data_IF_441306323898
#
_entry.id   IF_441306323898
#
_cell.length_a   1.000
_cell.length_b   1.000
_cell.length_c   1.000
_cell.angle_alpha   90.00
_cell.angle_beta   90.00
_cell.angle_gamma   90.00
#
_symmetry.space_group_name_H-M   'P 1'
#
loop_
_entity.id
_entity.type
_entity.pdbx_description
1 polymer ?
#
# COMPACT_ATOMS: atom_id res chain seq x y z
N UNK A 1 -21.17 10.98 35.16
CA UNK A 1 -20.74 12.32 34.92
C UNK A 1 -20.64 12.02 33.23
N UNK A 2 -20.87 13.02 32.65
CA UNK A 2 -20.75 13.23 31.25
C UNK A 2 -19.45 14.49 32.10
N UNK A 3 -18.11 14.13 31.31
CA UNK A 3 -17.16 15.22 31.46
C UNK A 3 -17.57 15.89 30.24
N UNK A 4 -17.73 17.40 30.06
CA UNK A 4 -17.94 18.50 29.59
C UNK A 4 -16.11 18.31 28.78
N UNK A 5 -16.34 17.90 27.77
CA UNK A 5 -15.05 17.69 26.50
C UNK A 5 -14.33 18.70 25.95
N UNK A 6 -15.66 19.85 25.42
CA UNK A 6 -15.31 21.34 25.23
C UNK A 6 -15.22 21.03 23.81
N UNK A 7 -15.31 19.95 22.76
CA UNK A 7 -15.33 20.16 21.67
C UNK A 7 -16.95 20.00 20.73
N UNK A 8 -17.45 20.69 20.41
CA UNK A 8 -18.46 20.61 18.87
C UNK A 8 -18.87 19.31 19.06
N UNK A 9 -20.32 19.23 18.94
CA UNK A 9 -20.87 17.90 19.11
C UNK A 9 -21.70 17.73 17.10
N UNK A 10 -21.25 16.60 16.83
CA UNK A 10 -21.91 16.10 15.90
C UNK A 10 -22.92 15.09 15.44
N UNK A 11 -24.05 15.32 15.88
CA UNK A 11 -25.02 14.37 15.93
C UNK A 11 -25.05 13.35 14.49
N UNK A 12 -25.32 11.88 14.70
CA UNK A 12 -25.09 11.18 12.82
C UNK A 12 -26.59 10.65 13.32
N UNK A 13 -26.88 9.71 12.18
CA UNK A 13 -27.89 9.16 11.53
C UNK A 13 -27.70 8.01 12.32
N UNK A 14 -28.60 7.12 12.31
CA UNK A 14 -28.60 5.57 12.78
C UNK A 14 -27.64 4.95 11.67
N UNK A 15 -27.25 4.86 10.80
CA UNK A 15 -26.83 4.03 9.91
C UNK A 15 -25.15 4.40 10.20
N UNK A 16 -24.69 5.54 10.34
CA UNK A 16 -23.45 6.00 10.55
C UNK A 16 -23.17 5.99 12.07
N UNK A 17 -24.24 5.63 12.85
CA UNK A 17 -23.80 4.99 14.19
C UNK A 17 -23.93 3.69 14.23
N UNK A 18 -24.43 2.55 13.55
CA UNK A 18 -24.08 1.13 12.68
C UNK A 18 -22.67 1.03 12.52
N UNK A 19 -22.13 2.00 11.69
CA UNK A 19 -21.21 1.71 10.96
C UNK A 19 -19.76 1.91 11.80
N UNK A 20 -19.67 3.15 11.90
CA UNK A 20 -18.88 3.04 13.80
C UNK A 20 -18.81 2.04 14.88
N UNK A 21 -20.51 2.02 15.26
CA UNK A 21 -20.41 0.45 16.14
C UNK A 21 -19.49 -0.68 15.82
N UNK A 22 -19.65 -0.79 14.73
CA UNK A 22 -19.08 -2.02 13.74
C UNK A 22 -17.79 -1.83 13.44
N UNK A 23 -17.12 -0.80 13.40
CA UNK A 23 -15.59 -0.14 13.44
C UNK A 23 -15.10 1.14 12.63
N UNK A 24 -16.16 0.98 11.18
CA UNK A 24 -15.47 1.89 10.63
C UNK A 24 -15.86 3.60 11.12
N UNK A 25 -14.15 4.11 10.81
CA UNK A 25 -14.03 5.45 11.51
C UNK A 25 -14.80 6.66 10.41
N UNK A 26 -15.02 6.32 9.60
CA UNK A 26 -15.89 7.65 8.99
C UNK A 26 -17.16 7.80 9.26
N UNK A 27 -17.13 9.34 9.10
CA UNK A 27 -19.01 10.22 8.57
C UNK A 27 -18.84 11.12 7.80
N UNK A 28 -19.73 10.68 6.80
CA UNK A 28 -19.97 11.03 5.70
C UNK A 28 -21.03 12.63 5.84
N UNK A 29 -20.83 13.42 5.27
CA UNK A 29 -21.54 14.64 5.42
C UNK A 29 -23.18 14.69 5.11
N UNK A 30 -23.32 13.50 4.27
CA UNK A 30 -25.02 13.78 4.33
C UNK A 30 -25.52 12.28 5.67
N UNK A 31 -24.58 12.22 6.33
CA UNK A 31 -24.97 11.43 7.62
C UNK A 31 -24.80 12.61 9.01
N UNK A 32 -24.96 13.47 8.81
CA UNK A 32 -24.73 14.71 10.20
C UNK A 32 -26.35 14.93 9.67
N UNK A 33 -26.92 14.73 10.96
CA UNK A 33 -27.93 15.38 11.73
C UNK A 33 -28.15 16.91 12.04
N UNK A 34 -27.42 16.99 12.88
CA UNK A 34 -27.47 18.25 13.69
C UNK A 34 -25.51 18.87 14.05
N UNK A 35 -25.47 19.64 14.19
CA UNK A 35 -23.89 20.33 14.64
C UNK A 35 -24.34 21.25 15.83
N UNK A 36 -23.58 21.16 16.77
CA UNK A 36 -23.88 22.02 18.07
C UNK A 36 -22.17 22.61 18.41
N UNK A 37 -21.79 23.57 18.28
CA UNK A 37 -21.13 24.60 18.21
C UNK A 37 -19.63 24.53 17.27
N UNK A 38 -18.66 25.56 17.01
CA UNK A 38 -18.16 25.84 15.74
C UNK A 38 -16.38 25.09 16.31
N UNK A 39 -15.55 24.97 15.02
CA UNK A 39 -14.66 24.02 14.83
C UNK A 39 -13.83 24.71 14.06
N UNK A 40 -12.68 24.77 13.73
CA UNK A 40 -11.97 25.06 12.93
C UNK A 40 -11.64 24.05 11.52
N UNK A 41 -11.67 23.86 10.30
CA UNK A 41 -11.14 23.03 9.56
C UNK A 41 -10.14 22.28 10.19
N UNK A 42 -10.02 20.56 10.01
CA UNK A 42 -9.81 19.99 11.02
C UNK A 42 -9.01 19.92 12.25
N UNK A 43 -10.00 20.87 12.77
CA UNK A 43 -10.05 20.71 14.45
C UNK A 43 -10.86 19.35 14.88
N UNK A 44 -11.35 19.20 16.25
CA UNK A 44 -11.37 18.38 16.83
C UNK A 44 -13.17 18.42 17.02
N UNK A 45 -14.30 17.38 16.69
CA UNK A 45 -15.48 17.11 17.14
C UNK A 45 -15.47 15.70 17.70
N UNK A 46 -16.87 16.04 18.85
CA UNK A 46 -17.27 15.01 19.29
C UNK A 46 -18.67 14.07 18.50
N UNK A 47 -18.69 13.05 18.26
CA UNK A 47 -19.40 12.44 17.32
C UNK A 47 -20.44 11.54 18.05
N UNK A 48 -21.73 11.91 17.92
CA UNK A 48 -23.13 11.26 19.19
C UNK A 48 -23.87 10.65 18.25
N UNK A 49 -24.58 9.69 18.77
CA UNK A 49 -26.10 8.92 18.29
C UNK A 49 -27.15 10.12 18.30
N UNK A 50 -28.05 10.28 17.57
CA UNK A 50 -29.25 10.89 17.80
C UNK A 50 -30.01 10.60 19.38
N UNK A 51 -29.23 9.75 20.30
CA UNK A 51 -29.88 9.42 21.79
C UNK A 51 -28.63 9.80 22.81
N UNK A 52 -27.87 11.19 22.16
CA UNK A 52 -26.56 11.63 22.86
C UNK A 52 -25.68 10.44 23.14
N UNK A 53 -25.77 9.38 22.91
CA UNK A 53 -24.36 8.23 23.40
C UNK A 53 -22.83 9.02 22.39
N UNK A 54 -21.98 9.09 23.13
CA UNK A 54 -20.85 9.35 22.19
C UNK A 54 -20.36 8.07 21.52
N UNK A 55 -20.11 8.13 20.74
CA UNK A 55 -19.62 7.44 19.30
C UNK A 55 -17.92 7.54 19.37
N UNK A 56 -17.46 8.43 19.46
CA UNK A 56 -16.54 8.62 19.24
C UNK A 56 -15.74 10.24 18.91
N UNK A 57 -14.13 10.57 18.99
CA UNK A 57 -13.95 12.16 18.40
C UNK A 57 -13.32 12.27 17.13
N UNK A 58 -13.34 12.95 16.57
CA UNK A 58 -12.13 12.71 15.36
C UNK A 58 -12.10 14.44 14.48
N UNK A 59 -11.43 14.62 13.49
CA UNK A 59 -11.23 15.24 12.77
C UNK A 59 -12.01 15.98 11.59
N UNK A 60 -12.52 17.10 11.79
CA UNK A 60 -13.57 17.42 10.81
C UNK A 60 -12.72 18.02 9.65
N UNK A 61 -13.28 17.62 8.35
CA UNK A 61 -12.88 18.47 7.18
C UNK A 61 -14.22 19.28 6.91
N UNK A 62 -14.46 20.29 6.39
CA UNK A 62 -14.92 21.28 5.45
C UNK A 62 -15.22 20.63 4.26
N UNK A 63 -14.37 20.38 3.41
CA UNK A 63 -14.52 20.36 2.16
C UNK A 63 -14.68 18.42 1.75
N UNK A 64 -14.04 17.78 2.08
CA UNK A 64 -14.08 16.12 2.53
C UNK A 64 -15.85 16.06 2.07
N UNK A 65 -16.31 14.76 1.27
CA UNK A 65 -17.12 13.63 1.76
C UNK A 65 -17.33 13.00 2.81
N UNK A 66 -15.90 12.94 3.69
CA UNK A 66 -15.70 12.08 4.65
C UNK A 66 -15.58 13.56 5.92
N UNK A 67 -16.42 13.95 6.23
CA UNK A 67 -16.64 14.91 7.05
C UNK A 67 -16.30 14.95 8.50
N UNK A 68 -16.07 13.84 8.62
CA UNK A 68 -15.41 13.49 9.97
C UNK A 68 -14.76 11.96 10.06
N UNK A 69 -13.40 12.19 10.66
CA UNK A 69 -12.57 11.40 10.95
C UNK A 69 -12.22 11.12 12.00
N UNK A 70 -12.42 9.27 12.68
CA UNK A 70 -12.65 9.44 14.05
C UNK A 70 -10.96 8.98 14.42
N UNK A 71 -10.71 9.35 15.47
CA UNK A 71 -9.26 8.78 16.10
C UNK A 71 -9.19 8.44 17.22
N UNK A 72 -10.26 8.53 17.71
CA UNK A 72 -10.42 7.59 18.68
C UNK A 72 -12.00 7.51 19.81
N UNK A 73 -12.68 5.85 19.87
CA UNK A 73 -13.87 5.92 21.05
C UNK A 73 -13.95 6.35 21.94
N UNK A 74 -12.38 6.46 22.64
CA UNK A 74 -12.64 6.47 24.24
C UNK A 74 -12.62 7.81 24.97
N UNK A 75 -13.85 8.04 25.23
CA UNK A 75 -14.05 9.74 25.66
C UNK A 75 -13.12 9.94 26.90
N UNK A 76 -12.05 9.05 27.19
CA UNK A 76 -11.49 10.16 28.34
C UNK A 76 -9.94 10.53 27.73
N UNK A 77 -9.88 9.78 26.79
CA UNK A 77 -8.68 10.47 25.27
C UNK A 77 -8.58 12.16 25.63
N UNK A 78 -7.12 12.72 26.34
CA UNK A 78 -7.27 13.96 25.57
C UNK A 78 -5.81 13.89 24.65
N UNK A 79 -6.39 15.27 23.88
CA UNK A 79 -5.73 14.73 22.28
C UNK A 79 -4.31 16.07 22.03
N UNK A 80 -3.91 15.25 23.36
CA UNK A 80 -2.19 16.31 23.83
C UNK A 80 -1.12 15.71 22.94
N UNK A 81 0.32 16.00 23.42
CA UNK A 81 1.40 15.67 22.86
C UNK A 81 1.71 14.36 23.17
N UNK A 82 1.71 13.86 24.47
CA UNK A 82 1.34 12.39 25.47
C UNK A 82 0.48 11.36 24.47
N UNK A 83 -0.40 11.82 23.68
CA UNK A 83 -1.39 11.13 23.34
C UNK A 83 -0.86 10.68 21.59
N UNK A 84 -0.31 11.80 21.18
CA UNK A 84 0.17 11.74 19.71
C UNK A 84 1.54 10.63 19.57
N UNK A 85 2.27 11.01 20.78
CA UNK A 85 3.80 10.29 20.97
C UNK A 85 3.28 8.94 21.38
N UNK A 86 2.38 8.74 22.32
CA UNK A 86 2.43 7.26 22.44
C UNK A 86 1.40 5.98 21.28
N UNK A 87 0.57 7.15 20.47
CA UNK A 87 -0.10 6.19 19.00
C UNK A 87 1.33 6.15 18.44
N UNK A 88 2.18 7.05 18.05
CA UNK A 88 3.03 6.86 17.15
C UNK A 88 4.31 5.76 17.61
N UNK A 89 4.54 5.58 19.02
CA UNK A 89 5.17 4.69 19.44
C UNK A 89 4.46 3.14 18.99
N UNK A 90 2.98 3.18 19.23
CA UNK A 90 2.18 1.86 19.15
C UNK A 90 2.45 1.60 17.60
N UNK A 91 2.35 2.47 16.24
CA UNK A 91 2.83 1.90 15.37
C UNK A 91 3.64 1.51 14.79
N UNK A 92 4.82 1.86 15.76
CA UNK A 92 6.44 1.63 15.91
C UNK A 92 6.37 0.19 16.15
N UNK A 93 5.85 0.32 17.36
CA UNK A 93 6.02 -0.87 18.10
C UNK A 93 4.87 -2.30 17.73
N UNK A 94 4.45 -2.26 16.77
CA UNK A 94 3.63 -3.18 16.70
C UNK A 94 4.32 -3.49 15.04
N UNK A 95 4.69 -2.58 14.37
CA UNK A 95 5.64 -3.08 13.54
C UNK A 95 6.89 -3.98 13.95
N UNK A 96 7.91 -3.80 14.82
CA UNK A 96 8.66 -4.41 15.34
C UNK A 96 8.13 -6.01 16.05
N UNK A 97 6.68 -6.02 15.80
CA UNK A 97 6.35 -7.45 16.78
C UNK A 97 5.80 -8.22 15.31
N UNK A 98 5.58 -7.92 14.34
CA UNK A 98 5.07 -8.34 13.34
C UNK A 98 6.18 -8.75 11.96
N UNK A 99 7.23 -8.47 12.34
CA UNK A 99 7.96 -7.93 10.92
C UNK A 99 9.28 -9.06 11.48
N UNK A 100 10.12 -9.18 10.96
CA UNK A 100 11.85 -9.69 10.93
C UNK A 100 12.42 -8.20 11.42
N UNK A 101 13.06 -8.30 12.12
CA UNK A 101 14.08 -7.42 12.38
C UNK A 101 15.03 -6.66 11.27
N UNK A 102 15.15 -7.30 10.35
CA UNK A 102 15.79 -7.01 9.01
C UNK A 102 14.89 -6.20 7.94
N UNK A 103 13.41 -6.19 8.20
CA UNK A 103 12.67 -6.03 6.88
C UNK A 103 12.08 -4.85 7.98
N UNK A 104 12.75 -4.05 8.87
CA UNK A 104 12.72 -3.14 9.40
C UNK A 104 13.48 -1.99 8.73
N UNK A 105 14.29 -2.35 7.74
CA UNK A 105 15.12 -1.36 7.08
C UNK A 105 13.96 -1.01 6.36
N UNK A 106 13.31 -1.44 5.85
CA UNK A 106 12.31 -0.49 4.12
C UNK A 106 10.86 -1.24 4.57
N UNK A 107 10.16 -0.32 5.61
CA UNK A 107 8.69 -0.97 6.16
C UNK A 107 7.86 0.44 6.05
N UNK A 108 6.55 0.11 5.60
CA UNK A 108 5.31 1.31 6.23
C UNK A 108 5.52 1.52 7.98
N UNK A 109 5.52 2.60 8.46
CA UNK A 109 5.31 3.11 9.73
C UNK A 109 4.33 3.05 10.09
N UNK A 110 3.27 4.09 9.42
CA UNK A 110 1.80 4.67 9.84
C UNK A 110 1.14 3.98 8.50
N UNK A 111 -0.09 3.73 8.61
CA UNK A 111 -1.09 3.29 7.76
C UNK A 111 -2.67 3.81 7.76
N UNK A 112 -2.52 5.09 7.93
CA UNK A 112 -3.64 6.01 7.70
C UNK A 112 -4.96 5.27 8.91
N UNK A 113 -5.99 4.90 8.34
CA UNK A 113 -6.74 4.19 9.42
C UNK A 113 -6.89 2.99 10.12
N UNK A 114 -5.85 2.10 9.99
CA UNK A 114 -5.75 1.18 10.78
C UNK A 114 -4.33 1.46 11.43
N UNK A 115 -3.52 2.58 11.63
CA UNK A 115 -2.87 3.21 12.37
C UNK A 115 -3.59 4.18 13.54
N UNK A 116 -4.79 4.65 13.34
CA UNK A 116 -5.54 5.44 13.69
C UNK A 116 -4.68 6.78 13.11
N UNK A 117 -4.43 6.80 12.76
CA UNK A 117 -3.87 8.07 11.51
C UNK A 117 -4.49 8.60 10.57
N UNK A 118 -5.68 8.96 10.63
CA UNK A 118 -6.54 8.99 9.18
C UNK A 118 -5.87 9.64 8.33
N UNK A 119 -5.27 9.63 7.05
CA UNK A 119 -5.02 9.99 6.12
C UNK A 119 -3.36 10.20 6.33
N UNK A 120 -2.86 9.85 7.21
CA UNK A 120 -0.92 9.75 7.34
C UNK A 120 -0.44 8.58 6.50
N UNK A 121 0.38 8.61 6.00
CA UNK A 121 1.09 7.15 5.47
C UNK A 121 2.36 7.71 5.70
N UNK A 122 3.02 6.92 6.41
CA UNK A 122 4.58 7.31 6.48
C UNK A 122 5.05 5.50 5.97
N UNK A 123 6.13 5.48 5.00
CA UNK A 123 7.42 4.59 4.53
C UNK A 123 8.61 4.87 5.14
N UNK A 124 9.21 4.31 5.37
CA UNK A 124 10.65 4.07 5.78
C UNK A 124 11.94 3.51 4.73
N UNK A 125 12.32 3.66 4.30
CA UNK A 125 13.65 3.67 3.34
C UNK A 125 14.61 3.76 4.15
N UNK A 126 15.49 2.84 4.58
CA UNK A 126 16.54 2.89 5.32
C UNK A 126 16.61 4.31 6.43
N UNK A 127 17.63 5.20 5.93
CA UNK A 127 17.48 6.17 6.71
C UNK A 127 16.47 7.48 6.13
N UNK A 128 15.64 7.07 4.94
CA UNK A 128 15.07 8.58 4.64
C UNK A 128 13.33 7.94 5.07
N UNK A 129 12.38 9.20 5.60
CA UNK A 129 10.97 8.52 5.35
C UNK A 129 10.53 9.10 4.24
N UNK A 130 9.52 8.59 3.69
CA UNK A 130 8.60 9.25 2.73
C UNK A 130 7.39 9.59 3.33
N UNK A 131 6.13 10.51 3.06
CA UNK A 131 5.01 10.87 3.92
C UNK A 131 4.19 11.72 3.21
N UNK A 132 3.00 10.69 3.51
CA UNK A 132 1.80 11.18 2.80
C UNK A 132 0.93 12.10 3.70
N UNK A 133 0.58 13.42 3.38
CA UNK A 133 -0.44 13.54 4.74
C UNK A 133 -1.67 13.94 3.15
N UNK A 134 -2.73 13.09 4.01
CA UNK A 134 -3.97 13.46 3.01
C UNK A 134 -5.24 14.08 3.40
N UNK A 135 -5.23 14.35 4.63
CA UNK A 135 -6.24 14.82 5.80
C UNK A 135 -5.76 15.97 6.56
N UNK A 136 -6.74 16.49 6.54
CA UNK A 136 -6.29 18.70 7.14
C UNK A 136 -6.53 18.49 8.48
N UNK A 137 -6.40 17.44 9.38
CA UNK A 137 -6.34 17.11 10.77
C UNK A 137 -4.93 16.65 11.00
N UNK A 138 -4.63 15.62 9.96
CA UNK A 138 -3.26 15.04 10.12
C UNK A 138 -2.51 16.21 9.67
N UNK A 139 -2.84 16.88 8.41
CA UNK A 139 -2.17 18.28 8.21
C UNK A 139 -1.45 19.15 9.43
N UNK A 140 -2.89 20.11 10.15
CA UNK A 140 -2.79 20.78 11.04
C UNK A 140 -1.84 20.43 12.41
N UNK A 141 -1.72 18.87 12.39
CA UNK A 141 -0.76 18.35 13.22
C UNK A 141 0.88 17.67 12.87
N UNK A 142 0.77 17.83 11.57
CA UNK A 142 3.06 17.31 11.36
C UNK A 142 3.35 17.94 11.37
N UNK A 143 3.78 19.09 12.32
CA UNK A 143 4.90 19.81 12.96
C UNK A 143 5.23 19.22 14.23
N UNK A 144 4.15 18.42 14.81
CA UNK A 144 3.95 18.12 15.76
C UNK A 144 4.54 15.63 15.71
N UNK A 145 3.96 15.93 14.62
CA UNK A 145 3.81 14.43 14.61
C UNK A 145 5.32 13.79 14.06
N UNK A 146 5.29 14.31 12.72
CA UNK A 146 6.75 13.71 12.26
C UNK A 146 8.44 14.23 13.07
N UNK A 147 8.67 15.44 13.85
CA UNK A 147 9.56 15.21 14.54
C UNK A 147 9.73 14.32 15.82
N UNK A 148 8.21 14.16 16.32
CA UNK A 148 8.09 13.51 17.37
C UNK A 148 8.57 11.40 16.61
N UNK A 149 7.92 11.48 15.87
CA UNK A 149 8.58 10.00 14.78
C UNK A 149 10.00 9.32 14.52
N UNK A 150 10.34 10.91 13.96
CA UNK A 150 11.76 10.84 13.48
C UNK A 150 12.53 10.48 15.52
N UNK A 151 12.01 11.15 16.61
CA UNK A 151 12.72 10.95 18.12
C UNK A 151 12.34 9.40 18.47
N UNK A 152 11.18 9.04 18.01
CA UNK A 152 10.74 7.64 18.26
C UNK A 152 11.52 6.51 17.78
N UNK A 153 11.80 6.76 16.40
CA UNK A 153 12.85 5.93 15.93
C UNK A 153 14.27 6.16 15.96
N UNK A 154 15.02 7.51 16.07
CA UNK A 154 16.00 7.65 16.44
C UNK A 154 16.44 6.92 17.77
N UNK A 155 15.35 7.19 18.76
CA UNK A 155 15.68 6.28 20.16
C UNK A 155 15.83 5.01 20.24
N UNK A 156 15.46 4.10 18.70
CA UNK A 156 15.38 2.73 19.17
C UNK A 156 16.63 2.46 17.73
N UNK A 157 17.25 3.14 17.51
CA UNK A 157 18.35 2.63 16.79
C UNK A 157 18.08 2.87 15.16
N UNK A 158 16.73 3.65 14.84
CA UNK A 158 16.82 3.64 13.31
C UNK A 158 17.51 4.76 12.86
N UNK A 159 18.02 4.66 11.64
CA UNK A 159 18.97 6.05 11.19
C UNK A 159 18.34 7.16 10.74
N UNK A 160 17.31 7.72 10.91
CA UNK A 160 17.03 8.66 10.26
C UNK A 160 17.50 9.86 10.11
N UNK A 161 17.72 10.62 8.89
CA UNK A 161 18.26 11.22 8.19
C UNK A 161 17.94 12.16 7.90
N UNK A 162 16.25 11.66 7.08
CA UNK A 162 15.36 13.49 6.32
C UNK A 162 14.07 12.37 6.46
N UNK A 163 13.05 13.75 6.27
CA UNK A 163 11.55 13.50 5.74
C UNK A 163 11.21 13.71 4.31
N UNK A 164 10.69 13.58 3.69
CA UNK A 164 10.51 13.64 2.24
C UNK A 164 9.09 13.91 2.17
N UNK A 165 8.07 14.82 1.98
CA UNK A 165 7.10 14.93 1.77
C UNK A 165 6.44 14.37 0.60
N UNK A 166 5.74 13.55 0.08
CA UNK A 166 5.30 12.82 -0.80
C UNK A 166 3.03 13.53 -1.43
N UNK A 167 3.29 15.16 -1.03
CA UNK A 167 2.49 15.38 -1.05
C UNK A 167 1.35 16.32 -2.36
N UNK A 168 2.56 15.66 -3.45
CA UNK A 168 1.94 15.62 -4.92
C UNK A 168 0.77 14.80 -5.14
N UNK A 169 0.06 14.28 -4.48
CA UNK A 169 -1.31 13.64 -4.57
C UNK A 169 -2.75 14.44 -4.79
N UNK A 170 -3.47 14.13 -6.07
CA UNK A 170 -4.66 14.40 -6.36
C UNK A 170 -5.61 14.51 -5.18
N UNK A 171 -5.24 13.49 -3.85
CA UNK A 171 -6.71 13.67 -3.15
C UNK A 171 -6.28 14.49 -2.01
N UNK A 172 -5.63 15.42 -2.23
CA UNK A 172 -4.93 16.36 -0.89
C UNK A 172 -6.10 17.33 -1.51
N UNK A 173 -6.83 17.95 -3.10
CA UNK A 173 -7.77 18.57 -3.46
C UNK A 173 -8.62 18.55 -3.04
N UNK A 174 -9.50 17.07 -2.51
CA UNK A 174 -10.70 16.84 -1.99
C UNK A 174 -11.08 16.78 -0.49
N UNK A 175 -9.39 17.86 0.05
CA UNK A 175 -9.54 17.90 1.67
C UNK A 175 -9.25 19.44 1.41
N UNK A 176 -8.83 19.95 0.67
CA UNK A 176 -9.12 21.58 0.10
C UNK A 176 -7.32 22.02 0.52
N UNK A 177 -6.25 20.82 0.69
CA UNK A 177 -4.97 21.06 0.63
C UNK A 177 -3.95 21.41 -0.89
N UNK A 178 -3.34 22.24 -0.71
CA UNK A 178 -2.57 22.31 -1.73
C UNK A 178 -1.51 20.96 -2.01
N UNK A 179 -1.14 20.83 -3.36
CA UNK A 179 -0.30 20.08 -3.59
C UNK A 179 1.43 20.02 -3.95
N UNK A 180 2.35 19.24 -3.38
CA UNK A 180 3.60 19.95 -3.53
C UNK A 180 4.39 18.81 -3.21
N UNK A 181 5.44 18.66 -3.30
CA UNK A 181 6.52 17.55 -3.07
C UNK A 181 7.69 18.17 -2.35
N UNK A 182 8.88 17.64 -1.16
CA UNK A 182 10.03 18.37 -1.01
C UNK A 182 10.29 17.80 0.51
N UNK A 183 11.61 18.23 1.11
CA UNK A 183 11.59 18.04 2.07
C UNK A 183 11.40 18.68 3.22
N UNK A 184 10.93 17.79 4.81
CA UNK A 184 10.56 18.44 5.28
C UNK A 184 11.26 19.49 6.50
N UNK A 185 11.64 20.19 6.97
CA UNK A 185 12.19 21.12 7.70
C UNK A 185 12.24 20.72 9.09
N UNK A 186 13.34 19.57 9.32
CA UNK A 186 13.34 19.08 10.62
C UNK A 186 13.64 19.77 11.60
N UNK A 187 13.81 20.44 12.82
CA UNK A 187 13.91 21.37 13.67
C UNK A 187 15.54 21.56 13.91
N UNK A 188 16.43 22.26 13.27
CA UNK A 188 18.11 22.40 13.71
C UNK A 188 18.65 21.45 12.82
N UNK A 189 18.11 21.28 11.76
CA UNK A 189 18.96 20.06 11.15
C UNK A 189 18.44 20.41 9.41
N UNK A 190 19.85 20.15 8.59
CA UNK A 190 20.30 20.10 7.05
C UNK A 190 19.44 18.95 6.84
N UNK A 191 18.31 19.08 5.12
CA UNK A 191 17.73 18.13 4.72
C UNK A 191 19.06 17.39 3.71
N UNK A 192 18.80 16.11 3.89
CA UNK A 192 20.01 15.39 2.85
C UNK A 192 20.25 16.09 1.36
N UNK A 193 21.61 16.25 0.80
CA UNK A 193 21.32 16.61 -0.41
C UNK A 193 20.73 15.56 -1.60
N UNK A 194 20.86 14.15 -1.23
CA UNK A 194 19.95 13.52 -2.33
C UNK A 194 18.41 12.69 -1.59
N UNK A 195 17.63 12.58 -2.46
CA UNK A 195 16.45 12.17 -2.35
C UNK A 195 16.85 10.25 -2.38
N UNK A 196 17.67 9.74 -2.94
CA UNK A 196 17.64 8.22 -3.12
C UNK A 196 18.33 7.86 -2.12
N UNK A 197 18.22 6.53 -1.94
CA UNK A 197 18.34 5.87 -1.21
C UNK A 197 18.42 4.13 -1.38
N UNK A 198 19.66 3.18 -1.40
CA UNK A 198 19.71 2.18 -0.85
C UNK A 198 19.20 1.46 0.15
N UNK A 199 18.40 0.58 0.06
CA UNK A 199 17.13 -0.31 0.82
C UNK A 199 17.54 -2.27 0.27
N UNK A 200 17.29 -2.89 1.79
CA UNK A 200 17.86 -4.24 1.32
C UNK A 200 16.12 -4.84 1.65
N UNK A 201 15.90 -5.47 0.75
CA UNK A 201 14.44 -6.11 0.71
C UNK A 201 14.54 -7.78 0.24
N UNK A 202 14.14 -8.54 1.75
CA UNK A 202 14.54 -10.16 1.16
C UNK A 202 15.87 -10.41 0.74
N UNK A 203 16.79 -9.76 0.71
CA UNK A 203 18.56 -9.75 0.58
C UNK A 203 18.78 -9.30 -1.20
N UNK A 204 17.46 -8.58 -1.14
CA UNK A 204 17.95 -7.98 -2.84
C UNK A 204 17.93 -6.31 -2.40
N UNK A 205 18.93 -5.95 -3.08
CA UNK A 205 19.29 -4.25 -3.01
C UNK A 205 18.69 -3.49 -4.17
N UNK A 206 17.90 -2.48 -3.40
CA UNK A 206 16.94 -1.56 -4.34
C UNK A 206 17.39 0.08 -4.08
N UNK A 207 17.53 0.76 -5.46
CA UNK A 207 17.69 2.29 -5.48
C UNK A 207 16.02 2.31 -5.26
N UNK A 208 15.88 3.57 -4.46
CA UNK A 208 14.21 4.18 -4.03
C UNK A 208 14.34 5.34 -3.89
N UNK A 209 14.48 5.89 -4.96
CA UNK A 209 14.06 7.76 -5.00
C UNK A 209 12.80 7.87 -4.55
N UNK A 210 12.77 8.69 -3.00
CA UNK A 210 11.39 9.46 -2.66
C UNK A 210 10.87 10.49 -3.05
N UNK A 211 11.43 10.94 -3.93
CA UNK A 211 11.11 12.64 -4.70
C UNK A 211 10.34 11.61 -6.06
N UNK A 212 11.12 10.77 -6.86
CA UNK A 212 10.50 10.83 -8.47
C UNK A 212 9.77 9.51 -8.62
N UNK A 213 10.32 8.14 -7.35
CA UNK A 213 9.63 7.21 -7.33
C UNK A 213 8.26 7.03 -7.32
N UNK A 214 7.49 5.87 -7.75
CA UNK A 214 6.35 5.88 -7.43
C UNK A 214 5.49 5.72 -6.26
N UNK A 215 4.29 6.51 -5.75
CA UNK A 215 3.68 6.53 -4.46
C UNK A 215 4.93 6.71 -3.79
N UNK A 216 4.94 6.57 -2.81
CA UNK A 216 6.00 6.97 -1.83
C UNK A 216 7.07 7.00 -2.19
N UNK A 217 7.83 5.76 -3.35
CA UNK A 217 9.16 5.98 -3.66
C UNK A 217 8.96 4.12 -4.70
N UNK A 218 8.24 2.95 -3.18
CA UNK A 218 8.29 1.71 -3.22
C UNK A 218 7.61 1.01 -2.98
N UNK A 219 6.99 -0.06 -3.76
CA UNK A 219 5.93 -0.75 -3.10
C UNK A 219 6.07 -1.74 -2.15
N UNK A 220 6.17 -1.40 -0.96
CA UNK A 220 6.46 -2.19 0.60
C UNK A 220 5.21 -3.10 0.38
N UNK A 221 4.08 -3.50 -0.11
CA UNK A 221 3.18 -3.81 0.48
C UNK A 221 3.18 -5.39 0.08
N UNK A 222 3.77 -5.70 -1.40
CA UNK A 222 4.58 -6.98 -2.09
C UNK A 222 5.41 -7.49 -1.20
N UNK A 223 5.92 -7.26 -0.47
CA UNK A 223 7.33 -7.56 0.31
C UNK A 223 7.13 -9.00 0.26
N UNK A 224 6.62 -9.74 1.50
CA UNK A 224 6.37 -11.00 1.24
C UNK A 224 5.91 -11.76 0.16
N UNK A 225 4.87 -11.55 -0.58
CA UNK A 225 4.82 -12.21 -2.10
C UNK A 225 5.61 -12.21 -2.99
N UNK A 226 6.66 -11.12 -2.98
CA UNK A 226 7.93 -11.76 -3.52
C UNK A 226 9.06 -12.66 -3.36
N UNK A 227 9.61 -12.57 -1.60
CA UNK A 227 10.19 -13.88 -0.83
C UNK A 227 9.47 -14.95 -1.44
N UNK A 228 7.58 -14.85 -1.38
CA UNK A 228 7.20 -16.33 -1.30
C UNK A 228 7.15 -16.93 -3.18
N UNK A 229 7.62 -16.04 -3.99
CA UNK A 229 7.92 -16.69 -5.16
C UNK A 229 9.61 -16.88 -5.54
N UNK A 230 9.92 -15.73 -4.93
CA UNK A 230 11.78 -16.41 -4.95
C UNK A 230 12.14 -17.81 -4.38
N UNK A 231 11.27 -18.32 -3.41
CA UNK A 231 11.28 -19.35 -3.17
C UNK A 231 11.09 -20.85 -3.61
N UNK A 232 10.37 -20.82 -4.57
CA UNK A 232 9.92 -21.78 -5.96
C UNK A 232 10.25 -21.28 -7.59
N UNK A 233 11.91 -20.63 -7.23
CA UNK A 233 12.21 -20.25 -8.74
C UNK A 233 13.52 -20.92 -9.24
N UNK A 234 13.87 -21.61 -7.99
CA UNK A 234 15.21 -21.89 -8.62
C UNK A 234 15.38 -23.12 -9.73
N UNK A 235 16.19 -22.88 -10.49
CA UNK A 235 16.15 -23.94 -11.80
C UNK A 235 14.74 -23.24 -12.27
N UNK A 236 14.13 -22.48 -12.94
CA UNK A 236 13.14 -22.09 -13.83
C UNK A 236 13.26 -20.86 -14.38
N UNK A 237 12.87 -21.10 -15.60
CA UNK A 237 12.61 -20.23 -16.48
C UNK A 237 11.35 -18.93 -15.95
N UNK A 238 11.85 -17.81 -15.80
CA UNK A 238 10.82 -16.98 -15.17
C UNK A 238 10.28 -15.73 -16.09
N UNK A 239 8.97 -15.18 -16.48
CA UNK A 239 9.04 -14.44 -17.00
C UNK A 239 7.59 -13.47 -16.20
N UNK A 240 8.13 -12.31 -15.61
CA UNK A 240 7.83 -11.58 -14.81
C UNK A 240 6.88 -10.08 -15.46
N UNK A 241 5.75 -10.21 -15.43
CA UNK A 241 4.75 -9.27 -16.14
C UNK A 241 4.18 -7.81 -15.53
N UNK A 242 4.84 -7.41 -16.30
CA UNK A 242 4.32 -5.63 -15.06
C UNK A 242 5.53 -5.36 -13.97
N UNK A 243 6.71 -5.72 -14.15
CA UNK A 243 7.79 -5.77 -13.68
C UNK A 243 8.32 -4.58 -12.73
N UNK A 244 7.61 -3.36 -12.82
CA UNK A 244 7.97 -2.47 -12.94
C UNK A 244 9.64 -1.67 -12.24
N UNK A 245 10.49 -2.01 -11.27
CA UNK A 245 11.72 -1.68 -11.04
C UNK A 245 12.30 -3.01 -10.77
N UNK A 246 11.75 -4.11 -11.70
CA UNK A 246 12.54 -5.00 -11.38
C UNK A 246 12.34 -6.21 -10.02
N UNK A 247 11.15 -6.03 -9.17
CA UNK A 247 11.22 -6.11 -7.97
C UNK A 247 10.80 -8.12 -7.64
N UNK A 248 9.60 -8.67 -8.39
CA UNK A 248 9.39 -9.74 -8.15
C UNK A 248 11.11 -10.28 -8.98
N UNK A 249 11.30 -10.20 -10.25
CA UNK A 249 12.22 -10.80 -10.88
C UNK A 249 13.50 -10.28 -10.37
N UNK A 250 13.47 -9.92 -9.46
CA UNK A 250 15.25 -9.96 -9.06
C UNK A 250 14.72 -10.72 -7.57
N UNK A 251 14.08 -10.90 -7.09
CA UNK A 251 13.75 -12.07 -5.86
C UNK A 251 13.86 -13.31 -6.81
N UNK A 252 13.05 -13.32 -7.63
CA UNK A 252 13.31 -14.92 -8.52
C UNK A 252 14.50 -15.23 -9.26
N UNK A 253 15.73 -14.41 -9.77
CA UNK A 253 16.72 -14.45 -9.98
C UNK A 253 17.46 -14.88 -8.38
N UNK A 254 17.83 -14.24 -7.51
CA UNK A 254 18.34 -14.32 -5.71
C UNK A 254 17.62 -15.97 -5.37
N UNK A 255 16.46 -16.32 -5.67
CA UNK A 255 16.07 -18.01 -5.73
C UNK A 255 16.38 -18.94 -6.47
N UNK A 256 17.12 -18.54 -7.31
CA UNK A 256 18.19 -19.61 -7.92
C UNK A 256 17.37 -19.61 -9.33
N UNK A 257 16.89 -19.02 -10.21
CA UNK A 257 15.98 -18.87 -11.36
C UNK A 257 17.16 -19.41 -12.47
N UNK A 258 16.88 -20.19 -13.43
CA UNK A 258 18.02 -20.04 -14.31
C UNK A 258 18.00 -19.15 -15.49
N UNK A 259 17.09 -18.23 -15.65
CA UNK A 259 16.64 -17.20 -16.50
C UNK A 259 15.35 -16.44 -16.20
N UNK A 260 15.37 -14.97 -15.78
CA UNK A 260 14.21 -14.30 -15.64
C UNK A 260 14.29 -13.47 -16.89
N UNK A 261 12.47 -12.99 -17.15
CA UNK A 261 12.33 -11.96 -18.83
C UNK A 261 11.26 -11.41 -17.57
N UNK A 262 12.04 -10.01 -17.60
CA UNK A 262 11.33 -9.13 -16.87
C UNK A 262 10.65 -7.59 -17.18
N UNK A 263 9.47 -7.57 -18.12
CA UNK A 263 8.51 -6.96 -18.54
C UNK A 263 7.72 -5.72 -17.60
N UNK A 264 8.04 -4.69 -18.56
CA UNK A 264 7.36 -3.27 -18.03
C UNK A 264 7.19 -2.51 -19.35
N UNK A 265 6.28 -1.71 -19.63
CA UNK A 265 5.87 -0.57 -20.64
C UNK A 265 6.52 0.27 -20.58
N UNK A 266 6.86 0.86 -19.67
CA UNK A 266 7.73 2.20 -18.67
C UNK A 266 9.23 1.92 -18.89
N UNK A 267 9.97 2.72 -20.60
CA UNK A 267 11.12 2.46 -20.53
C UNK A 267 12.22 2.85 -19.25
N UNK A 268 11.74 3.65 -18.35
CA UNK A 268 12.11 4.04 -17.28
C UNK A 268 12.29 3.04 -16.11
N UNK A 269 11.08 2.63 -16.20
CA UNK A 269 10.79 1.53 -15.05
C UNK A 269 12.03 -0.19 -15.25
N UNK A 270 12.08 0.05 -16.98
CA UNK A 270 12.84 -1.01 -17.54
C UNK A 270 14.20 -0.99 -17.05
N UNK A 271 14.86 0.19 -17.58
CA UNK A 271 16.35 1.12 -16.85
C UNK A 271 16.47 0.88 -15.72
N UNK A 272 15.55 1.10 -14.65
CA UNK A 272 15.35 1.24 -13.44
C UNK A 272 16.19 -0.51 -12.83
N UNK A 273 15.02 -1.36 -13.00
CA UNK A 273 15.14 -3.17 -13.24
C UNK A 273 16.52 -3.30 -13.71
N UNK A 274 17.28 -2.99 -14.54
CA UNK A 274 18.16 -3.10 -15.31
C UNK A 274 19.38 -2.73 -14.39
N UNK A 275 19.12 -1.56 -13.58
CA UNK A 275 20.22 -0.78 -13.02
C UNK A 275 20.37 -1.90 -11.19
N UNK A 276 19.03 -2.27 -11.18
CA UNK A 276 19.06 -3.17 -10.02
C UNK A 276 19.43 -4.25 -10.55
N UNK A 277 19.52 -4.95 -11.45
CA UNK A 277 19.95 -6.14 -12.14
C UNK A 277 21.53 -5.77 -11.53
N UNK A 278 21.86 -5.09 -11.93
CA UNK A 278 23.41 -5.17 -12.15
C UNK A 278 23.86 -5.08 -10.48
N UNK A 279 23.24 -3.99 -10.05
CA UNK A 279 23.65 -3.61 -8.31
C UNK A 279 23.55 -5.26 -7.11
N UNK A 280 22.77 -5.66 -8.22
CA UNK A 280 22.32 -7.11 -7.37
C UNK A 280 23.43 -8.22 -8.04
N UNK A 281 24.65 -8.11 -9.64
CA UNK A 281 25.19 -8.82 -9.50
C UNK A 281 24.05 -10.32 -10.78
N UNK A 282 23.15 -9.72 -10.90
CA UNK A 282 22.19 -10.40 -11.57
C UNK A 282 22.32 -10.11 -13.34
N UNK A 283 23.03 -9.70 -13.61
CA UNK A 283 22.72 -9.16 -15.23
C UNK A 283 22.50 -10.43 -15.92
N UNK A 284 23.42 -11.70 -16.06
CA UNK A 284 23.85 -12.90 -16.61
C UNK A 284 22.24 -13.10 -16.80
N UNK A 285 21.57 -13.52 -15.55
CA UNK A 285 20.40 -14.23 -15.31
C UNK A 285 19.26 -13.14 -15.65
N UNK A 286 19.38 -12.23 -15.97
CA UNK A 286 17.78 -11.07 -16.18
C UNK A 286 17.78 -10.65 -17.28
N UNK A 287 16.92 -10.67 -18.21
CA UNK A 287 17.08 -9.48 -18.77
C UNK A 287 15.51 -8.58 -18.91
N UNK A 288 15.83 -7.57 -19.22
CA UNK A 288 14.54 -6.26 -18.91
C UNK A 288 14.13 -5.99 -20.16
N UNK A 289 13.03 -6.08 -20.28
CA UNK A 289 12.44 -5.53 -21.83
C UNK A 289 10.93 -4.46 -21.75
N UNK A 290 11.54 -3.27 -22.60
CA UNK A 290 10.06 -2.57 -22.39
C UNK A 290 9.09 -3.14 -23.75
N UNK A 291 7.58 -4.00 -22.94
CA UNK A 291 6.74 -4.45 -23.84
C UNK A 291 5.69 -3.90 -23.33
N UNK A 292 4.22 -3.72 -24.05
CA UNK A 292 3.36 -3.88 -23.48
C UNK A 292 2.53 -5.59 -23.03
N UNK A 293 2.26 -6.03 -22.15
CA UNK A 293 1.91 -7.19 -21.78
C UNK A 293 0.70 -8.00 -22.78
N UNK A 294 -0.04 -6.84 -23.00
CA UNK A 294 -1.29 -7.36 -23.96
C UNK A 294 -0.75 -7.82 -25.46
N UNK A 295 0.04 -7.42 -25.67
CA UNK A 295 0.44 -7.30 -26.84
C UNK A 295 1.97 -8.86 -26.71
N UNK A 296 2.67 -8.74 -25.83
CA UNK A 296 3.40 -9.64 -25.55
C UNK A 296 2.95 -11.33 -25.71
N UNK A 297 2.23 -10.79 -24.67
CA UNK A 297 1.50 -12.97 -24.47
C UNK A 297 1.10 -13.37 -25.47
N UNK A 298 0.33 -12.65 -26.19
CA UNK A 298 -0.10 -13.27 -27.63
C UNK A 298 1.03 -13.71 -28.66
N UNK A 299 1.98 -12.82 -28.74
CA UNK A 299 3.40 -13.30 -29.78
C UNK A 299 3.87 -14.57 -28.79
N UNK A 300 4.56 -14.59 -27.83
CA UNK A 300 5.14 -15.49 -26.84
C UNK A 300 3.87 -16.54 -26.96
N UNK A 301 2.68 -17.11 -27.41
CA UNK A 301 2.03 -18.35 -27.68
C UNK A 301 2.71 -18.74 -28.77
N UNK A 302 3.13 -18.23 -30.03
CA UNK A 302 3.29 -18.56 -31.26
C UNK A 302 5.18 -18.86 -31.46
N UNK A 303 5.54 -18.73 -29.93
CA UNK A 303 6.92 -18.65 -29.72
C UNK A 303 7.58 -20.64 -29.07
N UNK A 304 8.65 -20.80 -29.97
CA UNK A 304 8.80 -22.05 -28.88
C UNK A 304 9.02 -22.06 -27.54
N UNK A 305 9.49 -21.06 -27.12
CA UNK A 305 10.08 -20.75 -25.79
C UNK A 305 8.82 -21.09 -24.84
N UNK A 306 8.89 -21.97 -23.29
CA UNK A 306 8.79 -21.70 -22.46
C UNK A 306 8.66 -21.52 -21.15
N UNK A 307 7.73 -20.48 -20.07
CA UNK A 307 8.37 -20.51 -18.96
C UNK A 307 8.00 -21.17 -18.14
N UNK A 308 8.46 -21.68 -17.19
CA UNK A 308 8.10 -22.48 -16.21
C UNK A 308 7.48 -22.04 -14.96
N UNK A 309 7.79 -20.17 -14.92
CA UNK A 309 6.99 -19.73 -14.02
C UNK A 309 6.19 -18.28 -14.75
N UNK A 310 5.14 -17.74 -14.42
CA UNK A 310 4.90 -16.49 -14.85
C UNK A 310 4.29 -15.76 -13.34
N UNK A 311 4.39 -14.51 -13.43
CA UNK A 311 3.85 -13.49 -12.65
C UNK A 311 3.48 -12.54 -13.03
N UNK A 312 2.43 -11.88 -12.52
CA UNK A 312 1.00 -11.17 -12.86
C UNK A 312 0.76 -10.15 -11.69
N UNK A 313 1.70 -9.03 -12.07
CA UNK A 313 1.62 -8.14 -11.22
C UNK A 313 1.20 -6.41 -11.44
N UNK A 314 -0.43 -6.60 -12.01
CA UNK A 314 -0.61 -5.38 -13.06
C UNK A 314 -1.31 -4.19 -12.17
N UNK A 315 -1.13 -3.24 -12.85
CA UNK A 315 -1.28 -2.04 -11.90
C UNK A 315 -2.93 -1.98 -11.64
N UNK A 316 -3.66 -0.96 -10.87
CA UNK A 316 -4.92 -0.90 -10.80
C UNK A 316 -5.92 -0.80 -11.93
N UNK A 317 -6.48 -2.25 -12.70
CA UNK A 317 -7.30 -1.72 -13.70
C UNK A 317 -8.39 -1.11 -13.85
N UNK A 318 -8.97 -0.64 -11.89
CA UNK A 318 -10.38 -0.42 -11.94
C UNK A 318 -10.15 0.72 -10.50
N UNK A 319 -10.57 2.16 -10.50
CA UNK A 319 -10.67 2.79 -9.54
C UNK A 319 -11.37 3.39 -8.99
N UNK A 320 -12.95 2.36 -9.52
CA UNK A 320 -14.08 2.96 -9.44
C UNK A 320 -15.20 1.62 -9.87
N UNK A 321 -16.63 1.94 -9.09
CA UNK A 321 -17.49 0.44 -9.48
C UNK A 321 -17.91 0.43 -10.66
N UNK A 322 -17.83 1.78 -10.96
CA UNK A 322 -18.85 1.52 -12.84
C UNK A 322 -17.47 0.64 -14.01
N UNK A 323 -16.16 0.55 -13.56
CA UNK A 323 -15.35 0.14 -14.55
C UNK A 323 -15.06 -1.66 -14.24
N UNK A 324 -15.23 -1.86 -13.24
CA UNK A 324 -15.36 -3.17 -12.50
C UNK A 324 -15.56 -4.18 -13.56
N UNK A 325 -16.32 -4.37 -14.04
CA UNK A 325 -16.56 -5.03 -15.40
C UNK A 325 -15.37 -5.47 -16.36
N UNK A 326 -15.18 -4.34 -16.71
CA UNK A 326 -13.76 -3.94 -17.95
C UNK A 326 -12.54 -4.48 -17.23
N UNK A 327 -12.28 -4.18 -16.06
CA UNK A 327 -10.89 -4.39 -15.28
C UNK A 327 -10.92 -6.05 -15.01
N UNK A 328 -12.19 -6.55 -14.49
CA UNK A 328 -12.28 -8.10 -14.56
C UNK A 328 -11.60 -8.96 -15.79
N UNK A 329 -12.35 -8.35 -17.03
CA UNK A 329 -12.06 -8.78 -18.88
C UNK A 329 -10.30 -8.74 -19.27
N UNK A 330 -9.81 -7.55 -18.30
CA UNK A 330 -8.35 -7.40 -18.68
C UNK A 330 -7.57 -8.13 -17.92
N UNK A 331 -7.99 -8.60 -16.55
CA UNK A 331 -7.62 -9.38 -15.73
C UNK A 331 -7.37 -10.83 -16.20
N UNK A 332 -8.80 -11.52 -16.55
CA UNK A 332 -8.74 -12.27 -17.53
C UNK A 332 -8.35 -12.71 -19.05
N UNK A 333 -8.21 -11.67 -19.31
CA UNK A 333 -7.26 -12.10 -20.37
C UNK A 333 -5.73 -12.27 -20.29
N UNK A 334 -5.09 -11.57 -19.67
CA UNK A 334 -3.84 -11.79 -19.07
C UNK A 334 -3.44 -13.01 -18.73
N UNK A 335 -4.06 -13.37 -17.29
CA UNK A 335 -4.17 -14.78 -16.37
C UNK A 335 -4.35 -15.78 -17.72
N UNK A 336 -6.02 -16.07 -18.70
CA UNK A 336 -5.72 -16.96 -19.37
C UNK A 336 -4.48 -17.02 -20.38
N UNK A 337 -4.04 -16.01 -20.92
CA UNK A 337 -2.91 -16.09 -21.56
C UNK A 337 -1.80 -16.89 -20.73
N UNK A 338 -1.45 -16.10 -19.66
CA UNK A 338 -0.39 -16.75 -18.64
C UNK A 338 -0.43 -18.07 -18.60
N UNK A 339 -1.50 -18.71 -18.33
CA UNK A 339 -2.23 -19.82 -18.40
C UNK A 339 -2.11 -20.80 -19.47
N UNK A 340 -1.91 -20.86 -20.55
CA UNK A 340 -1.85 -20.93 -21.80
C UNK A 340 -0.41 -21.61 -22.01
N UNK A 341 0.66 -20.34 -21.55
CA UNK A 341 2.04 -20.18 -21.77
C UNK A 341 2.42 -21.21 -20.90
N UNK A 342 2.12 -21.50 -19.43
CA UNK A 342 3.08 -22.24 -18.78
C UNK A 342 2.41 -23.70 -18.75
N UNK A 343 4.32 -24.61 -18.83
CA UNK A 343 3.12 -26.17 -19.07
C UNK A 343 3.02 -26.95 -17.73
N UNK A 344 2.23 -27.85 -17.80
CA UNK A 344 2.14 -28.85 -16.62
C UNK A 344 2.93 -29.07 -15.73
N UNK A 345 2.65 -28.55 -14.19
CA UNK A 345 3.42 -28.29 -13.36
C UNK A 345 4.32 -27.25 -13.15
N UNK A 346 3.82 -26.07 -14.29
CA UNK A 346 4.57 -24.60 -14.30
C UNK A 346 3.35 -24.18 -13.05
N UNK A 347 4.08 -22.42 -12.49
CA UNK A 347 3.75 -21.64 -11.75
C UNK A 347 3.17 -20.63 -12.29
N UNK A 348 2.16 -20.18 -11.57
CA UNK A 348 1.51 -18.85 -11.93
C UNK A 348 1.65 -18.00 -10.43
N UNK A 349 2.04 -16.94 -10.58
CA UNK A 349 2.00 -15.63 -9.23
C UNK A 349 0.64 -14.61 -10.01
N UNK A 350 0.03 -14.50 -9.25
CA UNK A 350 -0.76 -13.58 -9.87
C UNK A 350 -1.62 -12.89 -8.88
N UNK A 351 -1.76 -11.12 -9.28
CA UNK A 351 -2.17 -10.43 -7.87
C UNK A 351 -3.33 -9.05 -8.64
N UNK A 352 -3.96 -8.94 -7.90
CA UNK A 352 -4.68 -7.35 -8.16
C UNK A 352 -4.76 -6.38 -6.80
N UNK A 353 -4.36 -5.12 -6.88
CA UNK A 353 -4.67 -4.02 -5.73
C UNK A 353 -5.92 -3.69 -6.62
N UNK A 354 -6.69 -3.63 -7.06
CA UNK A 354 -8.38 -2.98 -7.31
C UNK A 354 -9.09 -3.35 -6.14
N UNK A 355 -8.95 -2.64 -5.24
CA UNK A 355 -10.22 -2.54 -3.89
C UNK A 355 -11.26 -3.24 -4.29
N UNK A 356 -11.91 -2.25 -6.17
CA UNK A 356 -13.31 -3.12 -6.40
C UNK A 356 -13.08 -4.00 -6.91
N UNK A 357 -12.22 -5.19 -7.71
CA UNK A 357 -12.59 -6.02 -7.61
C UNK A 357 -12.05 -6.51 -6.44
N UNK A 358 -12.86 -6.99 -6.08
CA UNK A 358 -13.09 -8.10 -4.43
C UNK A 358 -12.26 -9.58 -4.56
N UNK A 359 -11.68 -10.32 -3.53
CA UNK A 359 -11.15 -11.53 -3.66
C UNK A 359 -12.43 -12.36 -4.37
N UNK A 360 -13.31 -12.63 -4.39
CA UNK A 360 -14.45 -13.42 -4.84
C UNK A 360 -14.52 -13.29 -6.44
N UNK A 361 -14.51 -11.90 -6.88
CA UNK A 361 -14.41 -11.54 -8.00
C UNK A 361 -13.50 -11.80 -9.08
N UNK A 362 -12.44 -11.62 -7.96
CA UNK A 362 -10.88 -12.00 -8.58
C UNK A 362 -10.54 -13.57 -8.65
N UNK A 363 -11.17 -14.72 -7.44
CA UNK A 363 -11.36 -15.51 -7.81
C UNK A 363 -12.43 -16.66 -8.68
N UNK A 364 -13.38 -15.81 -9.01
CA UNK A 364 -14.33 -15.90 -10.10
C UNK A 364 -13.58 -16.06 -11.36
N UNK A 365 -13.30 -14.92 -11.70
CA UNK A 365 -12.53 -14.52 -12.63
C UNK A 365 -11.32 -15.99 -13.17
N UNK A 366 -10.22 -16.28 -12.34
CA UNK A 366 -9.37 -16.72 -12.37
C UNK A 366 -9.91 -18.42 -12.58
N UNK A 367 -10.65 -18.66 -11.94
CA UNK A 367 -11.67 -19.94 -12.31
C UNK A 367 -12.40 -20.06 -13.84
N UNK A 368 -12.82 -18.85 -14.40
CA UNK A 368 -13.12 -18.68 -15.51
C UNK A 368 -12.11 -18.47 -17.02
N UNK A 369 -11.03 -17.78 -16.42
CA UNK A 369 -9.84 -18.02 -17.34
C UNK A 369 -8.97 -19.56 -17.62
N UNK A 370 -8.92 -20.35 -16.15
CA UNK A 370 -8.35 -21.52 -16.11
C UNK A 370 -9.34 -22.37 -16.68
N UNK A 371 -10.49 -22.10 -17.14
CA UNK A 371 -11.28 -23.36 -17.56
C UNK A 371 -11.38 -23.12 -19.25
N UNK A 372 -11.19 -21.76 -19.49
CA UNK A 372 -10.96 -21.49 -20.71
C UNK A 372 -9.84 -21.57 -21.57
N UNK A 373 -8.68 -21.62 -20.62
CA UNK A 373 -7.04 -21.96 -21.08
C UNK A 373 -7.28 -23.74 -21.13
N UNK A 374 -8.06 -24.33 -20.36
CA UNK A 374 -8.38 -25.73 -20.53
C UNK A 374 -7.08 -26.65 -19.45
N UNK A 375 -7.19 -25.72 -18.80
CA UNK A 375 -5.89 -26.50 -17.41
C UNK A 375 -6.91 -26.53 -16.33
N UNK A 376 -6.00 -26.92 -15.23
CA UNK A 376 -7.06 -27.04 -13.45
C UNK A 376 -5.35 -26.38 -12.81
N UNK A 377 -6.29 -25.34 -11.76
CA UNK A 377 -5.27 -25.10 -10.74
C UNK A 377 -4.94 -25.38 -9.45
N UNK A 378 -3.83 -25.62 -8.98
CA UNK A 378 -3.54 -26.10 -7.71
C UNK A 378 -2.89 -25.09 -7.03
N UNK A 379 -3.94 -24.32 -5.62
CA UNK A 379 -3.53 -23.53 -5.18
C UNK A 379 -2.22 -23.75 -4.13
N UNK A 380 -1.18 -23.10 -4.75
CA UNK A 380 0.12 -23.35 -3.16
C UNK A 380 0.02 -22.25 -1.93
N UNK A 381 -0.55 -20.96 -2.46
CA UNK A 381 -0.73 -19.69 -1.35
C UNK A 381 -1.84 -18.86 -2.07
N UNK A 382 -2.28 -18.22 -0.61
CA UNK A 382 -3.46 -17.18 -0.83
C UNK A 382 -2.69 -15.86 0.36
N UNK A 383 -2.74 -15.05 -0.26
CA UNK A 383 -1.90 -13.75 0.31
C UNK A 383 -2.25 -12.52 0.09
N UNK A 384 -2.72 -11.53 1.26
CA UNK A 384 -2.59 -10.31 1.04
C UNK A 384 -1.19 -9.14 1.17
N UNK A 385 -1.67 -7.89 1.28
CA UNK A 385 -0.65 -7.15 1.75
C UNK A 385 0.08 -7.75 3.16
N UNK A 386 1.23 -7.18 2.36
CA UNK A 386 2.62 -7.39 3.80
C UNK A 386 1.57 -6.66 5.12
N UNK A 387 2.20 -7.16 6.34
CA UNK A 387 1.97 -7.05 7.75
C UNK A 387 2.13 -5.78 8.17
N UNK A 388 3.12 -4.79 7.53
CA UNK A 388 3.44 -3.52 7.70
C UNK A 388 2.15 -2.52 7.14
N UNK A 389 1.46 -3.39 6.75
CA UNK A 389 0.38 -2.74 5.52
C UNK A 389 -1.03 -3.16 6.45
N UNK A 390 -1.29 -3.29 8.06
CA UNK A 390 -2.25 -3.82 8.79
C UNK A 390 -3.70 -3.77 7.76
N UNK A 391 -4.50 -4.87 8.22
CA UNK A 391 -5.79 -4.75 7.54
C UNK A 391 -7.04 -4.50 8.91
N UNK A 392 -7.69 -3.59 9.00
CA UNK A 392 -8.41 -3.37 9.73
C UNK A 392 -9.76 -3.40 9.59
N UNK A 393 -10.17 -4.48 10.25
CA UNK A 393 -11.44 -5.47 9.85
C UNK A 393 -12.98 -5.01 9.78
N UNK A 394 -13.06 -3.13 10.61
CA UNK A 394 -14.13 -2.36 10.44
C UNK A 394 -14.09 -1.45 8.92
N UNK A 395 -12.86 -1.74 8.03
CA UNK A 395 -12.57 -0.77 7.00
C UNK A 395 -11.84 -1.48 5.88
N UNK A 396 -12.88 -1.67 5.26
CA UNK A 396 -12.86 -2.53 3.88
C UNK A 396 -11.81 -2.12 2.77
N UNK A 397 -11.37 -0.76 3.19
CA UNK A 397 -10.49 -0.45 1.93
C UNK A 397 -8.81 -0.47 2.74
N UNK A 398 -9.07 -1.13 3.95
CA UNK A 398 -7.70 -1.31 3.79
C UNK A 398 -7.35 -2.75 3.67
N UNK A 399 -8.46 -3.47 2.87
CA UNK A 399 -7.77 -4.40 2.72
C UNK A 399 -8.14 -4.80 0.93
N UNK A 400 -6.84 -4.15 0.59
CA UNK A 400 -6.98 -4.09 -1.20
C UNK A 400 -6.17 -4.74 -1.97
N UNK A 401 -5.36 -5.65 -1.59
CA UNK A 401 -4.28 -6.75 -2.59
C UNK A 401 -4.86 -7.92 -1.72
N UNK A 402 -4.91 -9.03 -3.42
CA UNK A 402 -4.78 -10.03 -3.71
C UNK A 402 -4.13 -10.65 -4.54
N UNK A 403 -3.16 -12.19 -3.56
CA UNK A 403 -2.51 -12.22 -4.50
C UNK A 403 -2.29 -13.81 -4.05
N UNK A 404 -2.57 -14.49 -5.13
CA UNK A 404 -2.17 -16.04 -5.42
C UNK A 404 -1.25 -16.83 -6.34
N UNK A 405 -0.72 -17.93 -5.59
CA UNK A 405 0.18 -18.48 -6.15
C UNK A 405 -0.05 -19.76 -6.55
N UNK A 406 -0.25 -20.27 -7.79
CA UNK A 406 -0.61 -21.60 -7.96
C UNK A 406 0.31 -22.30 -8.62
N UNK A 407 -0.05 -24.13 -8.95
CA UNK A 407 0.67 -24.68 -10.01
C UNK A 407 0.12 -25.35 -10.92
N UNK A 408 -0.15 -24.88 -11.96
CA UNK A 408 -0.89 -25.58 -13.45
C UNK A 408 -0.64 -27.33 -13.35
N UNK A 409 -2.17 -27.87 -13.72
CA UNK A 409 -2.10 -28.99 -13.15
C UNK A 409 -2.69 -29.73 -14.58
#
# INVERSE_FOLDING_TARGET
MKIERGYPTYTVTPKAENAIVKGHPWVYDAEILNIEGETANGGLVDVISKKGRYLGTGFLSQQSKIRVRLISRNANDRFDEAFWRRKLQWAWDYRKSVMDPADLDACRVTFGEADAFPGLTVDKFHDLLSVQVLSVGMENLQDLLLPALVDILRRDGQPIRGVFLRNDVALRAKEGLPQGKGWYPLPGETPPDSPVVEIVENGVKYLVDVENGQKTGFFLDQKYNRRAVGRLAAGKTVLDCFTHTGSFALNAALGGAAHVTAVDVSESAVEMARANAERNCMSDVMDCVAANVFDLLPQLEKEPMKYDFIILDPPAFTKSRKTVANAITGYKEINYRAMKLLPRGGYLATCSCSHFATAEKFEAMLRSAAHDAGVQLRQIESRQQSCDHPILWGVDETDYLKFYLFQVV
#
